data_IF_928911401629
#
_entry.id   IF_928911401629
#
_cell.length_a   1.000
_cell.length_b   1.000
_cell.length_c   1.000
_cell.angle_alpha   90.00
_cell.angle_beta   90.00
_cell.angle_gamma   90.00
#
_symmetry.space_group_name_H-M   'P 1'
#
loop_
_entity.id
_entity.type
_entity.pdbx_description
1 polymer ?
#
# COMPACT_ATOMS: atom_id res chain seq x y z
N UNK A 1 -72.70 38.68 -26.36
CA UNK A 1 -71.59 37.07 -27.18
C UNK A 1 -72.33 36.39 -27.61
N UNK A 2 -72.81 36.32 -28.57
CA UNK A 2 -73.48 35.42 -29.43
C UNK A 2 -73.74 35.46 -31.07
N UNK A 3 -72.25 35.32 -31.59
CA UNK A 3 -72.20 35.85 -32.92
C UNK A 3 -71.14 34.48 -33.38
N UNK A 4 -69.91 33.83 -32.80
CA UNK A 4 -69.22 33.13 -32.79
C UNK A 4 -69.48 31.43 -33.63
N UNK A 5 -70.73 31.18 -33.03
CA UNK A 5 -71.04 29.76 -33.00
C UNK A 5 -72.14 29.45 -33.86
N UNK A 6 -72.68 29.93 -34.86
CA UNK A 6 -73.08 29.76 -35.86
C UNK A 6 -72.41 29.28 -37.29
N UNK A 7 -71.16 29.58 -37.11
CA UNK A 7 -70.64 29.32 -39.05
C UNK A 7 -69.54 27.65 -38.80
N UNK A 8 -69.14 27.19 -37.24
CA UNK A 8 -68.34 26.08 -37.11
C UNK A 8 -69.19 25.11 -37.35
N UNK A 9 -70.07 24.59 -36.94
CA UNK A 9 -71.03 24.11 -37.19
C UNK A 9 -71.60 23.44 -38.87
N UNK A 10 -71.57 24.76 -39.94
CA UNK A 10 -71.26 24.37 -41.34
C UNK A 10 -70.45 23.95 -41.75
N UNK A 11 -69.50 24.26 -41.83
CA UNK A 11 -68.00 24.01 -42.47
C UNK A 11 -67.79 22.10 -42.17
N UNK A 12 -68.35 22.02 -40.66
CA UNK A 12 -67.81 20.33 -39.86
C UNK A 12 -68.94 19.39 -40.96
N UNK A 13 -70.12 19.85 -41.32
CA UNK A 13 -71.32 19.27 -41.39
C UNK A 13 -71.13 19.13 -43.36
N UNK A 14 -70.23 19.71 -44.03
CA UNK A 14 -69.51 20.15 -45.42
C UNK A 14 -68.92 18.85 -45.70
N UNK A 15 -68.02 19.23 -44.89
CA UNK A 15 -66.89 18.32 -44.74
C UNK A 15 -67.25 16.40 -44.58
N UNK A 16 -67.77 16.28 -43.38
CA UNK A 16 -68.34 15.01 -43.67
C UNK A 16 -69.41 14.62 -44.32
N UNK A 17 -70.17 15.54 -45.38
CA UNK A 17 -71.13 15.06 -46.26
C UNK A 17 -70.64 14.78 -47.90
N UNK A 18 -69.25 15.19 -48.21
CA UNK A 18 -67.93 14.94 -48.82
C UNK A 18 -67.28 13.93 -48.93
N UNK A 19 -66.78 13.49 -47.58
CA UNK A 19 -65.91 12.26 -47.17
C UNK A 19 -67.06 10.80 -47.27
N UNK A 20 -68.49 11.37 -46.70
CA UNK A 20 -69.28 10.29 -46.72
C UNK A 20 -69.67 9.74 -48.65
N UNK A 21 -69.95 10.73 -49.50
CA UNK A 21 -70.18 10.97 -50.83
C UNK A 21 -68.54 10.11 -51.29
N UNK A 22 -67.46 10.13 -51.03
CA UNK A 22 -66.42 9.90 -51.51
C UNK A 22 -66.10 8.48 -50.94
N UNK A 23 -66.28 8.46 -49.91
CA UNK A 23 -66.36 7.21 -49.36
C UNK A 23 -67.33 5.62 -50.21
N UNK A 24 -68.67 6.75 -50.12
CA UNK A 24 -69.51 5.61 -51.13
C UNK A 24 -69.02 5.65 -52.40
N UNK A 25 -68.31 6.21 -52.97
CA UNK A 25 -68.10 5.87 -54.68
C UNK A 25 -66.80 4.52 -54.50
N UNK A 26 -65.94 5.19 -53.63
CA UNK A 26 -64.66 4.21 -53.24
C UNK A 26 -64.62 2.96 -52.58
N UNK A 27 -66.35 2.57 -52.12
CA UNK A 27 -66.95 1.42 -51.75
C UNK A 27 -67.65 0.59 -52.87
N UNK A 28 -68.12 1.76 -53.55
CA UNK A 28 -69.12 0.85 -54.74
C UNK A 28 -67.81 0.72 -55.91
N UNK A 29 -67.32 1.54 -56.21
CA UNK A 29 -65.75 1.02 -56.91
C UNK A 29 -64.87 -0.72 -56.45
N UNK A 30 -64.68 -0.14 -55.10
CA UNK A 30 -64.39 -1.49 -54.59
C UNK A 30 -65.12 -3.01 -54.94
N UNK A 31 -66.84 -2.56 -54.35
CA UNK A 31 -68.01 -3.73 -54.95
C UNK A 31 -67.56 -4.03 -56.14
N UNK A 32 -67.66 -3.27 -57.27
CA UNK A 32 -67.63 -3.75 -58.39
C UNK A 32 -66.12 -4.46 -58.93
N UNK A 33 -64.61 -4.04 -58.63
CA UNK A 33 -63.75 -4.91 -58.49
C UNK A 33 -63.50 -6.02 -57.91
N UNK A 34 -64.24 -6.55 -56.65
CA UNK A 34 -64.63 -7.36 -56.23
C UNK A 34 -65.63 -8.37 -56.74
N UNK A 35 -66.55 -7.92 -57.70
CA UNK A 35 -67.44 -9.07 -58.48
C UNK A 35 -66.84 -9.52 -59.54
N UNK A 36 -65.75 -8.86 -59.81
CA UNK A 36 -64.95 -9.83 -60.72
C UNK A 36 -63.47 -10.89 -60.29
N UNK A 37 -63.56 -11.51 -60.45
CA UNK A 37 -62.50 -12.98 -60.14
C UNK A 37 -60.86 -12.28 -60.79
N UNK A 38 -60.78 -11.37 -61.48
CA UNK A 38 -59.24 -10.90 -61.86
C UNK A 38 -59.35 -9.48 -60.56
N UNK A 39 -60.36 -8.66 -60.25
CA UNK A 39 -60.16 -7.45 -59.16
C UNK A 39 -60.10 -8.05 -57.73
N UNK A 40 -60.30 -9.41 -57.47
CA UNK A 40 -59.73 -9.70 -55.94
C UNK A 40 -58.36 -10.62 -56.59
N UNK A 41 -58.08 -10.54 -57.14
CA UNK A 41 -56.69 -11.65 -57.09
C UNK A 41 -55.83 -10.34 -57.07
N UNK A 42 -56.57 -8.44 -57.76
CA UNK A 42 -55.22 -7.93 -57.54
C UNK A 42 -55.36 -7.46 -56.40
N UNK A 43 -56.31 -7.38 -55.45
CA UNK A 43 -56.75 -6.93 -54.43
C UNK A 43 -56.24 -7.79 -53.05
N UNK A 44 -55.60 -9.52 -53.44
CA UNK A 44 -54.96 -9.60 -52.89
C UNK A 44 -53.52 -10.05 -53.00
N UNK A 45 -53.18 -9.71 -54.30
CA UNK A 45 -52.03 -9.32 -54.06
C UNK A 45 -51.21 -8.10 -54.18
N UNK A 46 -52.00 -7.05 -54.13
CA UNK A 46 -51.71 -5.85 -52.83
C UNK A 46 -50.94 -6.11 -51.36
N UNK A 47 -52.48 -6.06 -51.32
CA UNK A 47 -52.74 -6.60 -49.94
C UNK A 47 -51.16 -7.29 -49.25
N UNK A 48 -51.32 -8.85 -50.32
CA UNK A 48 -49.77 -9.60 -49.15
C UNK A 48 -48.37 -8.70 -49.83
N UNK A 49 -48.25 -7.57 -50.82
CA UNK A 49 -47.26 -6.92 -50.92
C UNK A 49 -46.64 -5.61 -49.55
N UNK A 50 -48.57 -4.97 -48.82
CA UNK A 50 -48.30 -4.38 -48.51
C UNK A 50 -47.99 -5.01 -46.82
N UNK A 51 -48.39 -6.36 -46.71
CA UNK A 51 -48.15 -7.02 -45.32
C UNK A 51 -46.80 -7.30 -45.48
N UNK A 52 -45.98 -7.47 -46.63
CA UNK A 52 -44.71 -8.01 -46.68
C UNK A 52 -44.01 -7.15 -46.28
N UNK A 53 -44.22 -5.48 -46.99
CA UNK A 53 -43.21 -4.26 -46.70
C UNK A 53 -43.79 -3.86 -45.48
N UNK A 54 -44.38 -4.14 -44.48
CA UNK A 54 -44.89 -4.22 -43.12
C UNK A 54 -43.93 -4.87 -42.27
N UNK A 55 -43.84 -6.14 -42.97
CA UNK A 55 -43.26 -7.02 -42.15
C UNK A 55 -41.70 -6.73 -42.18
N UNK A 56 -41.06 -6.38 -43.39
CA UNK A 56 -39.76 -6.15 -43.88
C UNK A 56 -39.29 -4.76 -43.39
N UNK A 57 -39.93 -3.56 -43.26
CA UNK A 57 -39.71 -2.42 -42.42
C UNK A 57 -39.88 -3.00 -40.76
N UNK A 58 -40.67 -3.74 -40.22
CA UNK A 58 -40.98 -3.79 -38.72
C UNK A 58 -39.41 -4.66 -38.57
N UNK A 59 -39.27 -5.89 -39.45
CA UNK A 59 -38.24 -6.67 -39.40
C UNK A 59 -36.68 -5.97 -39.21
N UNK A 60 -36.33 -5.02 -40.30
CA UNK A 60 -35.12 -4.36 -40.58
C UNK A 60 -35.16 -3.45 -39.45
N UNK A 61 -36.01 -2.71 -39.03
CA UNK A 61 -35.89 -1.92 -37.55
C UNK A 61 -35.75 -2.55 -36.37
N UNK A 62 -36.58 -3.59 -36.19
CA UNK A 62 -35.85 -4.25 -35.03
C UNK A 62 -34.17 -5.08 -35.07
N UNK A 63 -33.95 -5.60 -36.02
CA UNK A 63 -32.84 -5.97 -36.40
C UNK A 63 -31.39 -4.89 -36.54
N UNK A 64 -32.05 -3.78 -36.90
CA UNK A 64 -31.32 -2.23 -36.71
C UNK A 64 -30.89 -2.07 -35.45
N UNK A 65 -31.90 -2.27 -34.71
CA UNK A 65 -31.76 -1.58 -33.01
C UNK A 65 -31.24 -2.82 -32.20
N UNK A 66 -31.12 -4.12 -32.14
CA UNK A 66 -30.67 -5.14 -31.83
C UNK A 66 -29.11 -4.67 -32.07
N UNK A 67 -28.80 -4.33 -33.31
CA UNK A 67 -27.24 -3.72 -33.61
C UNK A 67 -26.57 -3.25 -32.98
N UNK A 68 -27.38 -2.01 -32.71
CA UNK A 68 -27.39 -0.45 -32.24
C UNK A 68 -27.02 -1.01 -30.51
N UNK A 69 -27.83 -1.77 -30.18
CA UNK A 69 -27.41 -2.18 -28.49
C UNK A 69 -26.22 -2.98 -28.05
N UNK A 70 -26.10 -4.00 -29.25
CA UNK A 70 -25.16 -5.08 -29.53
C UNK A 70 -23.87 -4.09 -29.42
N UNK A 71 -23.65 -3.56 -30.71
CA UNK A 71 -22.39 -2.37 -30.47
C UNK A 71 -22.24 -1.42 -29.37
N UNK A 72 -23.43 -1.14 -28.89
CA UNK A 72 -23.60 -0.42 -27.06
C UNK A 72 -22.31 -1.34 -26.02
N UNK A 73 -23.23 -2.39 -26.27
CA UNK A 73 -22.61 -3.68 -24.78
C UNK A 73 -21.13 -3.82 -25.00
N UNK A 74 -20.74 -3.92 -26.68
CA UNK A 74 -19.46 -4.56 -26.88
C UNK A 74 -18.77 -3.15 -26.35
N UNK A 75 -19.34 -1.79 -26.78
CA UNK A 75 -18.15 -0.86 -26.22
C UNK A 75 -17.94 -0.48 -24.95
N UNK A 76 -19.41 -0.96 -24.26
CA UNK A 76 -19.42 -0.87 -22.73
C UNK A 76 -18.36 -1.83 -21.96
N UNK A 77 -18.30 -3.09 -22.74
CA UNK A 77 -17.63 -4.64 -22.51
C UNK A 77 -16.23 -3.77 -22.38
N UNK A 78 -15.78 -3.63 -23.41
CA UNK A 78 -14.06 -2.77 -23.65
C UNK A 78 -13.90 -1.85 -22.56
N UNK A 79 -14.77 -0.94 -22.49
CA UNK A 79 -14.55 0.22 -21.55
C UNK A 79 -14.40 -0.67 -19.51
N UNK A 80 -14.88 -1.37 -19.90
CA UNK A 80 -15.13 -1.75 -18.28
C UNK A 80 -13.81 -2.89 -18.54
N UNK A 81 -13.30 -3.47 -19.26
CA UNK A 81 -12.15 -4.33 -19.65
C UNK A 81 -10.68 -3.48 -19.28
N UNK A 82 -11.16 -2.54 -19.83
CA UNK A 82 -9.85 -1.49 -19.64
C UNK A 82 -9.47 -0.74 -18.74
N UNK A 83 -10.82 -0.36 -17.35
CA UNK A 83 -10.97 0.06 -16.38
C UNK A 83 -10.65 -0.90 -15.30
N UNK A 84 -11.25 -2.49 -15.31
CA UNK A 84 -10.47 -3.56 -14.22
C UNK A 84 -9.22 -3.37 -14.95
N UNK A 85 -8.55 -3.31 -15.96
CA UNK A 85 -6.75 -3.57 -16.53
C UNK A 85 -6.19 -2.50 -15.50
N UNK A 86 -6.70 -1.12 -14.98
CA UNK A 86 -6.23 -0.03 -14.92
C UNK A 86 -6.48 -0.05 -13.39
N UNK A 87 -7.37 -0.66 -12.82
CA UNK A 87 -7.86 -1.32 -11.44
C UNK A 87 -6.82 -1.98 -10.77
N UNK A 88 -6.59 -3.01 -11.57
CA UNK A 88 -5.57 -4.14 -11.32
C UNK A 88 -3.76 -3.48 -11.05
N UNK A 89 -3.44 -2.83 -12.38
CA UNK A 89 -2.45 -2.63 -12.15
C UNK A 89 -2.23 -0.99 -10.73
N UNK A 90 -3.48 -0.30 -10.52
CA UNK A 90 -3.45 0.32 -9.63
C UNK A 90 -2.95 -0.24 -7.64
N UNK A 91 -3.99 -1.17 -8.15
CA UNK A 91 -3.88 -2.41 -6.98
C UNK A 91 -2.27 -2.93 -6.71
N UNK A 92 -1.94 -3.55 -7.54
CA UNK A 92 -0.48 -4.21 -7.87
C UNK A 92 0.33 -2.97 -6.82
N UNK A 93 0.40 -1.63 -7.78
CA UNK A 93 0.78 -0.58 -7.24
C UNK A 93 1.02 -0.09 -5.73
N UNK A 94 -0.29 -0.07 -5.30
CA UNK A 94 -0.92 0.65 -4.00
C UNK A 94 -0.11 -1.01 -3.76
N UNK A 95 -0.54 -2.46 -3.80
CA UNK A 95 0.59 -2.91 -2.44
C UNK A 95 1.83 -3.11 -2.48
N UNK A 96 2.64 -2.62 -3.69
CA UNK A 96 4.09 -2.89 -3.61
C UNK A 96 4.30 -1.28 -2.70
N UNK A 97 3.58 -0.31 -3.11
CA UNK A 97 3.85 1.03 -2.15
C UNK A 97 3.70 0.67 -0.59
N UNK A 98 2.90 -0.58 -0.67
CA UNK A 98 2.71 -0.61 1.44
C UNK A 98 3.34 -1.56 1.84
N UNK A 99 4.39 -2.62 0.89
CA UNK A 99 5.27 -3.81 1.13
C UNK A 99 6.53 -2.50 1.29
N UNK A 100 6.76 -1.85 0.65
CA UNK A 100 7.81 -0.93 0.72
C UNK A 100 7.69 0.03 2.23
N UNK A 101 6.69 0.48 2.27
CA UNK A 101 6.32 1.07 3.86
C UNK A 101 6.57 0.23 4.77
N UNK A 102 5.93 -0.96 5.10
CA UNK A 102 6.12 -2.20 5.84
C UNK A 102 7.30 -2.47 6.15
N UNK A 103 7.99 -2.47 5.33
CA UNK A 103 9.49 -2.83 5.14
C UNK A 103 10.52 -1.54 6.18
N UNK A 104 10.03 -0.27 5.48
CA UNK A 104 10.69 0.82 6.34
C UNK A 104 10.33 0.95 7.62
N UNK A 105 8.98 0.40 7.16
CA UNK A 105 8.17 0.30 9.08
C UNK A 105 9.09 -0.38 10.28
N UNK A 106 8.95 -1.57 9.72
CA UNK A 106 10.28 -2.57 10.51
C UNK A 106 11.27 -2.08 10.77
N UNK A 107 12.04 -1.52 9.71
CA UNK A 107 13.32 -0.79 9.85
C UNK A 107 13.41 0.25 10.90
N UNK A 108 12.81 1.13 10.63
CA UNK A 108 12.37 2.34 12.10
C UNK A 108 12.36 1.36 13.17
N UNK A 109 11.15 0.13 12.92
CA UNK A 109 11.17 0.04 14.97
C UNK A 109 12.43 -0.94 15.13
N UNK A 110 13.13 -1.35 14.67
CA UNK A 110 14.66 -2.34 14.54
C UNK A 110 15.54 -1.19 14.91
N UNK A 111 16.00 0.49 14.31
CA UNK A 111 16.49 0.96 15.19
C UNK A 111 15.74 1.97 16.41
N UNK A 112 14.49 2.38 16.20
CA UNK A 112 13.83 2.65 17.44
C UNK A 112 14.27 1.55 18.77
N UNK A 113 14.24 0.56 18.68
CA UNK A 113 14.38 -0.37 19.52
C UNK A 113 16.17 -0.62 19.73
N UNK A 114 16.53 -0.93 18.85
CA UNK A 114 17.71 -1.07 19.24
C UNK A 114 18.64 0.70 19.87
N UNK A 115 18.51 1.77 19.65
CA UNK A 115 18.96 3.24 20.28
C UNK A 115 18.32 2.68 21.75
N UNK A 116 17.17 2.03 22.33
CA UNK A 116 16.26 1.91 23.75
C UNK A 116 17.65 1.41 24.33
N UNK A 117 17.93 -0.19 23.27
CA UNK A 117 18.64 -0.92 23.88
C UNK A 117 20.19 -0.23 24.60
N UNK A 118 20.51 0.72 23.61
CA UNK A 118 21.85 1.24 23.66
C UNK A 118 21.70 2.30 24.55
N UNK A 119 20.99 3.28 25.25
CA UNK A 119 20.46 3.92 26.31
C UNK A 119 20.60 3.01 27.61
N UNK A 120 20.05 1.72 27.72
CA UNK A 120 20.16 1.04 29.40
C UNK A 120 21.68 0.46 29.21
N UNK A 121 22.25 0.23 28.28
CA UNK A 121 23.80 0.34 28.51
C UNK A 121 24.90 1.16 28.93
N UNK A 122 24.31 2.46 28.36
CA UNK A 122 24.84 3.61 28.72
C UNK A 122 25.04 4.17 29.75
N UNK A 123 24.32 4.02 30.72
CA UNK A 123 24.16 4.60 32.38
C UNK A 123 25.13 3.53 33.15
N UNK A 124 24.88 2.18 32.79
CA UNK A 124 25.78 1.36 33.69
C UNK A 124 27.67 1.77 33.40
N UNK A 125 27.57 1.83 31.83
CA UNK A 125 29.17 2.20 31.26
C UNK A 125 29.67 3.78 31.98
N UNK A 126 28.44 4.41 31.84
CA UNK A 126 28.87 5.85 32.17
C UNK A 126 29.61 5.74 33.83
N UNK A 127 28.81 5.53 34.56
CA UNK A 127 28.98 4.95 36.00
C UNK A 127 29.83 4.10 36.27
N UNK A 128 30.29 3.59 35.25
CA UNK A 128 31.54 2.82 35.68
C UNK A 128 32.77 3.50 35.48
N UNK A 129 32.61 4.09 33.99
CA UNK A 129 33.82 5.17 34.04
C UNK A 129 34.01 6.45 35.13
N UNK A 130 32.69 6.80 35.60
CA UNK A 130 32.67 7.91 36.62
C UNK A 130 33.70 7.10 38.03
N UNK A 131 33.38 5.59 38.18
CA UNK A 131 34.14 5.30 39.28
C UNK A 131 35.31 4.87 39.53
N UNK A 132 35.85 4.47 37.88
CA UNK A 132 37.15 4.20 37.63
C UNK A 132 37.58 5.56 37.36
N UNK A 133 37.41 6.95 37.22
CA UNK A 133 38.41 8.35 37.33
C UNK A 133 38.30 8.41 38.61
N UNK A 134 36.99 8.01 39.95
CA UNK A 134 37.95 8.66 41.01
C UNK A 134 38.48 7.28 42.05
N UNK A 135 39.32 6.55 41.05
CA UNK A 135 40.40 5.44 41.29
C UNK A 135 39.63 4.02 42.18
N UNK A 136 38.24 4.23 42.08
CA UNK A 136 37.76 3.22 42.39
C UNK A 136 37.83 1.78 41.53
N UNK A 137 38.34 0.80 41.58
CA UNK A 137 38.42 -0.03 40.84
C UNK A 137 37.49 -1.19 41.16
N UNK A 138 37.13 -1.65 42.28
CA UNK A 138 36.12 -2.46 43.16
C UNK A 138 34.70 -2.39 42.46
N UNK A 139 34.63 -0.97 42.66
CA UNK A 139 33.31 -0.39 41.58
C UNK A 139 33.23 -0.67 39.97
N UNK A 140 34.17 -0.19 39.87
CA UNK A 140 34.75 -0.01 38.57
C UNK A 140 33.74 -1.40 37.86
N UNK A 141 34.33 -2.06 38.32
CA UNK A 141 34.16 -3.61 38.12
C UNK A 141 33.22 -4.16 38.31
N UNK A 142 32.23 -3.85 39.13
CA UNK A 142 30.91 -4.14 39.72
C UNK A 142 30.07 -3.80 38.88
N UNK A 143 30.35 -2.48 38.21
CA UNK A 143 29.16 -1.87 37.06
C UNK A 143 29.40 -2.03 35.52
N UNK A 144 30.96 -2.42 35.59
CA UNK A 144 30.98 -3.08 34.46
C UNK A 144 30.84 -4.69 34.37
N UNK A 145 30.46 -5.62 35.18
CA UNK A 145 29.95 -6.57 35.22
C UNK A 145 28.28 -6.47 35.31
N UNK A 146 27.48 -5.69 35.93
CA UNK A 146 26.29 -5.14 34.90
C UNK A 146 25.81 -4.66 34.12
N UNK A 147 26.96 -3.90 33.37
CA UNK A 147 26.67 -4.03 31.81
C UNK A 147 27.28 -4.80 31.31
N UNK A 148 27.65 -5.74 31.31
CA UNK A 148 28.02 -7.45 30.24
C UNK A 148 26.84 -8.01 30.89
N UNK A 149 26.28 -8.42 31.94
CA UNK A 149 24.81 -8.70 31.89
C UNK A 149 23.56 -8.83 31.01
N UNK A 150 23.43 -7.10 31.23
CA UNK A 150 22.72 -6.55 30.04
C UNK A 150 23.09 -6.70 28.56
N UNK A 151 24.30 -6.48 28.48
CA UNK A 151 24.69 -7.10 27.20
C UNK A 151 24.68 -8.32 26.40
N UNK A 152 24.75 -9.39 27.41
CA UNK A 152 25.07 -10.80 27.18
C UNK A 152 23.46 -11.24 26.68
N UNK A 153 22.26 -10.60 27.89
CA UNK A 153 21.02 -10.89 27.12
C UNK A 153 20.38 -10.13 26.26
N UNK A 154 20.97 -9.04 26.38
CA UNK A 154 20.56 -8.55 24.43
C UNK A 154 21.42 -9.12 23.45
N UNK A 155 22.33 -9.40 23.62
CA UNK A 155 23.22 -10.17 22.34
C UNK A 155 22.89 -11.57 22.00
N UNK A 156 22.15 -12.01 22.89
CA UNK A 156 21.42 -13.41 22.88
C UNK A 156 20.21 -13.32 21.85
N UNK A 157 19.45 -12.17 22.08
CA UNK A 157 18.32 -11.83 21.48
C UNK A 157 18.60 -10.98 20.13
N UNK A 158 19.24 -10.54 19.76
CA UNK A 158 20.23 -9.45 18.82
C UNK A 158 20.16 -10.81 17.60
N UNK A 159 19.92 -9.52 16.23
CA UNK A 159 20.40 -10.35 15.28
C UNK A 159 21.60 -9.33 14.23
N UNK A 160 22.27 -9.84 13.31
CA UNK A 160 22.75 -8.80 12.18
C UNK A 160 23.56 -7.95 12.80
N UNK A 161 23.54 -6.32 12.54
CA UNK A 161 24.62 -5.20 12.86
C UNK A 161 24.55 -5.48 14.59
N UNK A 162 23.33 -5.70 15.20
CA UNK A 162 22.83 -5.33 16.42
C UNK A 162 23.97 -6.35 17.38
N UNK A 163 23.72 -7.50 16.25
CA UNK A 163 24.62 -8.78 17.25
C UNK A 163 26.16 -8.66 17.12
N UNK A 164 26.88 -8.04 16.17
CA UNK A 164 27.89 -7.79 15.85
C UNK A 164 28.37 -6.48 17.04
N UNK A 165 27.40 -5.86 17.10
CA UNK A 165 27.94 -4.41 18.19
C UNK A 165 27.86 -5.01 19.35
N UNK A 166 27.31 -5.93 19.72
CA UNK A 166 27.09 -6.36 21.33
C UNK A 166 28.05 -7.50 21.53
N UNK A 167 28.51 -7.87 20.78
CA UNK A 167 29.62 -8.90 20.83
C UNK A 167 31.40 -8.34 20.73
N UNK A 168 31.22 -7.17 19.68
CA UNK A 168 32.76 -6.58 20.17
C UNK A 168 32.72 -5.66 21.42
N UNK A 169 31.43 -5.07 21.35
CA UNK A 169 31.16 -4.41 23.15
C UNK A 169 31.61 -5.18 24.54
N UNK A 170 30.90 -6.22 24.19
CA UNK A 170 31.48 -7.39 24.92
C UNK A 170 33.04 -7.94 25.38
N UNK A 171 33.55 -8.20 24.01
CA UNK A 171 34.93 -8.01 23.97
C UNK A 171 35.45 -7.58 24.71
N UNK A 172 35.62 -5.35 24.55
CA UNK A 172 36.12 -4.69 24.96
C UNK A 172 36.13 -4.56 26.62
N UNK A 173 34.68 -5.07 26.66
CA UNK A 173 34.79 -4.98 28.54
C UNK A 173 35.09 -5.66 29.12
N UNK A 174 35.27 -7.06 28.74
CA UNK A 174 36.25 -8.55 29.17
C UNK A 174 37.44 -7.88 29.71
N UNK A 175 37.99 -7.24 28.58
CA UNK A 175 39.86 -6.84 28.52
C UNK A 175 39.67 -6.05 29.70
N UNK A 176 38.59 -5.17 29.65
CA UNK A 176 38.80 -3.77 30.93
C UNK A 176 38.78 -4.73 32.28
N UNK A 177 37.97 -5.54 32.55
CA UNK A 177 37.47 -6.40 33.72
C UNK A 177 39.21 -7.39 33.43
N UNK A 178 39.56 -8.06 32.41
CA UNK A 178 41.16 -8.24 32.95
C UNK A 178 41.81 -7.54 33.18
N UNK A 179 42.34 -6.32 32.71
CA UNK A 179 43.23 -5.45 32.61
C UNK A 179 43.52 -4.65 34.06
N UNK A 180 41.86 -4.67 34.57
CA UNK A 180 41.66 -4.34 36.41
C UNK A 180 42.07 -5.47 36.75
N UNK A 181 42.03 -7.24 36.84
CA UNK A 181 42.34 -7.88 37.26
C UNK A 181 43.50 -8.22 37.46
N UNK A 182 44.56 -8.08 36.56
CA UNK A 182 46.11 -8.46 36.02
C UNK A 182 46.32 -6.56 36.78
N UNK A 183 46.09 -5.71 37.34
CA UNK A 183 46.73 -4.69 37.35
C UNK A 183 47.76 -4.34 36.19
N UNK A 184 47.14 -4.10 35.12
CA UNK A 184 47.33 -4.02 33.61
C UNK A 184 48.98 -4.70 33.34
N UNK A 185 49.73 -5.65 34.20
CA UNK A 185 50.76 -6.82 33.67
C UNK A 185 50.15 -6.96 32.65
N UNK A 186 51.40 -6.75 31.89
CA UNK A 186 51.43 -6.85 30.14
C UNK A 186 51.29 -8.51 29.89
N UNK A 187 51.03 -9.21 29.02
CA UNK A 187 51.48 -10.34 29.05
C UNK A 187 52.77 -10.68 28.02
N UNK A 188 53.41 -9.35 27.90
CA UNK A 188 54.78 -9.44 27.32
C UNK A 188 56.26 -9.89 28.15
N UNK A 189 55.96 -10.12 29.47
CA UNK A 189 57.55 -10.17 29.78
C UNK A 189 57.38 -11.48 30.69
N UNK A 190 57.15 -12.72 30.24
CA UNK A 190 57.72 -13.87 30.86
C UNK A 190 59.28 -14.21 30.53
N UNK A 191 59.84 -13.62 30.99
CA UNK A 191 61.74 -13.46 30.95
C UNK A 191 62.44 -12.35 31.30
N UNK A 192 62.26 -11.93 32.87
CA UNK A 192 63.99 -11.40 33.01
C UNK A 192 63.64 -11.39 34.53
N UNK A 193 64.63 -11.92 35.58
CA UNK A 193 64.69 -11.57 36.83
C UNK A 193 64.00 -10.68 37.79
N UNK A 194 63.88 -11.20 38.56
CA UNK A 194 63.84 -10.28 40.33
C UNK A 194 64.31 -8.64 40.72
N UNK A 195 63.18 -8.17 40.81
CA UNK A 195 63.20 -7.53 41.96
C UNK A 195 61.79 -6.65 42.28
N UNK A 196 61.74 -6.47 43.67
CA UNK A 196 60.70 -5.44 44.21
C UNK A 196 59.25 -6.00 43.39
N UNK A 197 58.52 -6.46 45.08
CA UNK A 197 56.68 -6.38 45.23
C UNK A 197 56.68 -4.65 44.90
N UNK A 198 55.44 -4.18 43.88
CA UNK A 198 54.95 -3.11 44.27
C UNK A 198 54.28 -2.85 45.44
N UNK A 199 54.57 -2.23 46.74
CA UNK A 199 53.09 -1.93 47.78
C UNK A 199 52.23 -1.39 46.54
N UNK A 200 50.90 -1.27 47.62
CA UNK A 200 49.77 -1.52 47.45
C UNK A 200 49.63 0.45 47.14
N UNK A 201 49.67 1.00 46.34
CA UNK A 201 48.33 1.71 45.86
C UNK A 201 47.96 2.88 44.61
N UNK A 202 48.98 2.92 43.46
CA UNK A 202 48.82 3.53 42.58
C UNK A 202 49.04 3.09 40.94
N UNK A 203 47.89 2.75 40.37
CA UNK A 203 47.83 2.12 39.11
C UNK A 203 48.61 3.34 38.50
N UNK A 204 49.46 2.50 37.58
CA UNK A 204 50.28 2.94 36.32
C UNK A 204 49.55 4.23 35.63
N UNK A 205 50.27 5.54 35.45
CA UNK A 205 49.16 6.75 34.33
C UNK A 205 48.61 5.82 32.77
N UNK A 206 49.92 5.00 32.41
CA UNK A 206 49.19 4.16 31.36
C UNK A 206 48.25 2.97 31.40
N UNK A 207 48.22 2.22 32.59
CA UNK A 207 46.31 1.70 32.61
C UNK A 207 45.69 2.48 32.57
N UNK A 208 45.63 3.66 33.95
CA UNK A 208 44.37 4.28 33.64
C UNK A 208 44.49 4.97 32.77
N UNK A 209 45.00 4.89 31.39
CA UNK A 209 45.06 5.94 29.78
C UNK A 209 44.27 4.43 29.38
N UNK A 210 45.12 2.96 29.82
CA UNK A 210 44.12 2.68 28.61
C UNK A 210 42.67 2.04 28.92
N UNK A 211 42.58 1.72 30.34
CA UNK A 211 41.32 1.64 30.40
C UNK A 211 40.35 2.60 30.54
N UNK A 212 40.59 3.49 30.52
CA UNK A 212 39.90 5.19 30.45
C UNK A 212 39.46 5.27 28.49
N UNK A 213 40.57 4.81 28.20
CA UNK A 213 40.38 4.66 26.28
C UNK A 213 39.27 3.53 26.19
N UNK A 214 39.43 2.51 26.49
CA UNK A 214 38.55 1.58 26.45
C UNK A 214 37.27 1.72 26.76
N UNK A 215 36.93 2.32 28.05
CA UNK A 215 35.60 2.37 28.40
C UNK A 215 35.18 3.96 28.08
N UNK A 216 35.80 4.87 27.71
CA UNK A 216 35.43 5.84 26.86
C UNK A 216 34.88 5.54 25.28
N UNK A 217 36.08 4.73 24.62
CA UNK A 217 35.20 4.05 23.51
C UNK A 217 34.40 3.61 23.45
N UNK A 218 34.06 2.85 24.17
CA UNK A 218 33.25 2.10 24.43
C UNK A 218 31.59 3.08 24.60
N UNK A 219 31.53 3.98 25.12
CA UNK A 219 30.81 4.88 26.01
C UNK A 219 30.20 5.97 24.26
N UNK A 220 31.68 6.17 23.64
CA UNK A 220 31.61 6.92 22.60
C UNK A 220 30.23 6.66 21.03
N UNK A 221 30.45 5.01 20.86
CA UNK A 221 30.17 4.22 19.52
C UNK A 221 28.49 4.45 20.66
N UNK A 222 28.38 4.66 21.81
CA UNK A 222 26.50 4.84 22.06
C UNK A 222 26.27 6.00 21.43
N UNK A 223 24.85 5.66 21.54
CA UNK A 223 24.54 7.24 20.81
C UNK A 223 24.33 8.50 22.66
N UNK A 224 24.17 9.96 21.69
CA UNK A 224 24.24 10.26 22.71
C UNK A 224 23.16 10.50 23.74
N UNK A 225 22.98 10.62 25.52
CA UNK A 225 21.94 10.89 25.78
C UNK A 225 20.85 11.74 24.96
N UNK A 226 19.15 11.29 24.79
CA UNK A 226 18.28 12.21 24.42
C UNK A 226 17.96 13.27 25.31
N UNK A 227 18.87 14.27 25.42
CA UNK A 227 18.03 15.91 25.86
C UNK A 227 16.93 15.72 26.23
#
# INVERSE_FOLDING_TARGET
>A
MTEENKNSNTVQKASTSIQEKKAGIVLDIIKAIMNNTWGMRISLGVLGVLLFLMGYIIGNWGTSHLESEIRSRESDVKQCKTQQKDLKTSLEKSEQERNALRAKLSESKEKINFIKQREKIRKPLSTALYSWKNKDAKDTVEKVYAALINLKSESRNSIGLSKYFYTTTIKRLNLVVTLINTKCASEENKNTEKTQHPTDTEWSQECINKITGILSSALDILPPPKD
#
